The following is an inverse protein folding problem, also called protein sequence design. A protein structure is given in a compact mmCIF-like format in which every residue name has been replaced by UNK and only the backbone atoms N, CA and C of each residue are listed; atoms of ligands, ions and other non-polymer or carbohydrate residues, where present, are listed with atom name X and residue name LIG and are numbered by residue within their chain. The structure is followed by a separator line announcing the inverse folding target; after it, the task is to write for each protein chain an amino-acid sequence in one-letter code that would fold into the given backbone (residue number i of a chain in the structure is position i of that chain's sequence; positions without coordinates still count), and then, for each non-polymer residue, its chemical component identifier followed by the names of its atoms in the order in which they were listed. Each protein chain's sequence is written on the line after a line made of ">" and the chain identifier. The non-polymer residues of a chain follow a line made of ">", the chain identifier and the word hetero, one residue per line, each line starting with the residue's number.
data_IF_848177732995
#
_entry.id   IF_848177732995
#
_cell.length_a   1.000
_cell.length_b   1.000
_cell.length_c   1.000
_cell.angle_alpha   90.00
_cell.angle_beta   90.00
_cell.angle_gamma   90.00
#
_symmetry.space_group_name_H-M   'P 1'
#
loop_
_entity.id
_entity.type
_entity.pdbx_description
1 polymer ?
#
# COMPACT_ATOMS: atom_id res chain seq x y z
N UNK A 1 10.42 -10.43 17.84
CA UNK A 1 9.50 -9.38 17.33
C UNK A 1 8.74 -9.31 15.77
N UNK A 2 8.31 -9.55 15.45
CA UNK A 2 7.59 -9.52 14.20
C UNK A 2 7.01 -8.02 13.54
N UNK A 3 7.55 -7.70 12.61
CA UNK A 3 6.52 -6.87 11.81
C UNK A 3 5.18 -6.84 11.63
N UNK A 4 4.56 -7.82 11.25
CA UNK A 4 3.17 -8.40 11.45
C UNK A 4 2.70 -8.72 12.86
N UNK A 5 3.00 -8.13 13.87
CA UNK A 5 2.44 -8.26 15.02
C UNK A 5 2.00 -7.34 15.42
N UNK A 6 0.80 -7.30 16.40
CA UNK A 6 0.14 -6.40 16.67
C UNK A 6 0.19 -4.92 17.08
N UNK A 7 1.64 -4.96 17.62
CA UNK A 7 2.12 -4.04 18.24
C UNK A 7 2.35 -3.14 17.35
N UNK A 8 2.79 -3.15 15.95
CA UNK A 8 3.35 -2.53 15.05
C UNK A 8 1.89 -2.05 13.54
N UNK A 9 0.98 -2.25 13.50
CA UNK A 9 -0.53 -2.55 12.85
C UNK A 9 -0.54 -1.02 12.43
N UNK A 10 -0.04 -0.11 12.80
CA UNK A 10 -0.69 1.36 12.65
C UNK A 10 0.91 2.14 11.98
N UNK A 11 2.06 1.66 12.19
CA UNK A 11 2.90 2.61 12.32
C UNK A 11 3.33 2.27 10.56
N UNK A 12 2.61 1.71 9.54
CA UNK A 12 2.95 2.18 8.49
C UNK A 12 1.89 3.07 7.42
N UNK A 13 0.83 3.46 8.16
CA UNK A 13 0.23 3.93 7.73
C UNK A 13 -0.93 4.93 8.53
N UNK A 14 -1.86 5.10 8.26
CA UNK A 14 -3.13 5.98 8.70
C UNK A 14 -4.16 5.25 9.24
N UNK A 15 -4.52 5.33 10.46
CA UNK A 15 -5.97 4.84 10.96
C UNK A 15 -6.92 5.36 10.48
N UNK A 16 -7.95 4.81 10.38
CA UNK A 16 -9.14 5.36 10.00
C UNK A 16 -9.67 6.51 10.87
N UNK A 17 -9.37 6.12 12.07
CA UNK A 17 -9.92 7.71 13.08
C UNK A 17 -8.76 8.68 13.03
N UNK A 18 -7.96 8.36 12.39
CA UNK A 18 -6.80 9.58 12.17
C UNK A 18 -7.45 10.02 10.68
N UNK A 19 -8.03 9.27 9.97
CA UNK A 19 -8.15 10.04 8.51
C UNK A 19 -9.38 10.71 8.74
N UNK A 20 -10.34 10.22 9.61
CA UNK A 20 -11.65 10.83 9.78
C UNK A 20 -11.44 12.28 10.74
N UNK A 21 -10.62 11.96 11.90
CA UNK A 21 -9.87 13.48 13.07
C UNK A 21 -9.68 14.25 11.77
N UNK A 22 -8.87 13.95 10.88
CA UNK A 22 -8.25 14.90 9.98
C UNK A 22 -9.01 15.87 9.24
N UNK A 23 -10.07 14.98 8.35
CA UNK A 23 -10.80 15.62 7.96
C UNK A 23 -11.74 16.70 8.35
N UNK A 24 -12.54 15.87 9.80
CA UNK A 24 -12.78 17.13 10.41
C UNK A 24 -12.10 18.63 11.17
N UNK A 25 -10.96 18.10 11.22
CA UNK A 25 -9.96 19.40 11.44
C UNK A 25 -9.98 20.58 10.74
N UNK A 26 -9.58 19.82 9.14
CA UNK A 26 -9.96 20.73 8.24
C UNK A 26 -10.99 21.53 7.64
N UNK A 27 -12.44 20.55 8.14
CA UNK A 27 -13.48 20.63 7.68
C UNK A 27 -13.92 20.50 6.35
N UNK A 28 -13.35 19.49 5.89
CA UNK A 28 -13.91 18.84 4.79
C UNK A 28 -15.46 17.74 4.95
N UNK A 29 -16.05 18.20 4.29
CA UNK A 29 -17.35 17.14 4.30
C UNK A 29 -17.08 15.85 3.22
N UNK A 30 -16.88 14.82 4.05
CA UNK A 30 -16.85 13.56 2.60
C UNK A 30 -17.43 12.16 3.19
N UNK A 31 -17.16 11.41 2.20
CA UNK A 31 -17.74 9.86 2.77
C UNK A 31 -16.67 9.10 2.99
N UNK A 32 -16.24 8.87 4.22
CA UNK A 32 -15.78 8.03 4.36
C UNK A 32 -14.98 6.63 3.70
N UNK A 33 -16.14 6.26 3.36
CA UNK A 33 -15.72 5.00 2.10
C UNK A 33 -15.35 5.75 0.82
N UNK A 34 -15.54 6.62 0.01
CA UNK A 34 -15.10 7.20 -0.71
C UNK A 34 -13.21 7.32 -0.53
N UNK A 35 -13.02 7.85 0.45
CA UNK A 35 -11.78 8.30 1.20
C UNK A 35 -10.99 7.17 0.93
N UNK A 36 -11.68 5.96 1.57
CA UNK A 36 -11.06 4.37 1.65
C UNK A 36 -11.21 4.05 0.25
N UNK A 37 -12.06 3.96 -0.78
CA UNK A 37 -11.91 3.07 -1.70
C UNK A 37 -10.62 3.96 -2.65
N UNK A 38 -10.28 4.75 -2.72
CA UNK A 38 -9.57 5.64 -3.16
C UNK A 38 -8.10 5.70 -2.99
N UNK A 39 -7.88 5.62 -1.63
CA UNK A 39 -6.43 5.73 -0.35
C UNK A 39 -6.17 4.45 0.80
N UNK A 40 -6.82 3.66 0.39
CA UNK A 40 -6.81 3.05 1.30
C UNK A 40 -5.37 2.15 1.04
N UNK A 41 -4.53 2.31 1.74
CA UNK A 41 -2.79 1.66 1.35
C UNK A 41 -2.82 0.09 1.44
N UNK A 42 -2.82 -0.81 3.18
CA UNK A 42 -1.95 -2.13 3.11
C UNK A 42 -2.85 -2.65 4.40
N UNK A 43 -2.67 -3.88 4.40
CA UNK A 43 -3.11 -4.21 5.82
C UNK A 43 -1.72 -4.94 6.58
N UNK A 44 -1.88 -4.66 7.42
CA UNK A 44 -0.80 -4.58 8.66
C UNK A 44 -1.31 -5.98 9.94
N UNK A 45 -0.94 -6.69 9.43
CA UNK A 45 -1.86 -7.41 10.49
C UNK A 45 -2.97 -7.46 10.32
N UNK A 46 -4.11 -7.22 11.26
CA UNK A 46 -5.66 -7.18 11.11
C UNK A 46 -5.55 -5.54 11.06
N UNK A 47 -4.79 -4.69 10.94
CA UNK A 47 -5.64 -3.57 10.85
C UNK A 47 -5.27 -2.72 9.05
N UNK A 48 -6.17 -2.53 8.85
CA UNK A 48 -6.23 -1.89 7.65
C UNK A 48 -5.99 -0.44 7.80
N UNK A 49 -4.63 0.37 7.19
CA UNK A 49 -4.34 1.13 7.47
C UNK A 49 -4.24 2.16 5.69
N UNK A 50 -4.78 3.28 5.98
CA UNK A 50 -4.52 4.27 4.79
C UNK A 50 -3.17 5.08 4.21
N UNK A 51 -2.93 5.03 3.00
CA UNK A 51 -1.92 5.85 2.64
C UNK A 51 -1.21 6.79 3.03
N UNK A 52 -0.29 7.34 3.76
CA UNK A 52 -0.49 8.60 4.08
C UNK A 52 0.15 9.73 3.25
N UNK A 53 0.88 9.43 2.13
CA UNK A 53 1.10 10.59 1.10
C UNK A 53 -0.22 10.66 0.10
N UNK A 54 -1.45 9.69 -0.13
CA UNK A 54 -2.01 10.07 -0.45
C UNK A 54 -3.11 10.80 0.23
N UNK A 55 -3.20 10.38 1.72
CA UNK A 55 -4.06 11.27 2.31
C UNK A 55 -3.78 12.75 2.67
N UNK A 56 -2.48 13.13 2.74
CA UNK A 56 -1.52 14.48 3.15
C UNK A 56 -2.14 15.09 1.78
N UNK A 57 -2.07 14.76 0.31
CA UNK A 57 -2.24 15.41 -1.15
C UNK A 57 -4.16 15.72 -1.03
N UNK A 58 -4.69 14.60 -0.76
CA UNK A 58 -6.23 14.55 -0.87
C UNK A 58 -6.95 15.75 0.33
N UNK A 59 -5.55 16.15 1.53
CA UNK A 59 -6.49 17.35 2.42
C UNK A 59 -5.56 18.33 1.74
N UNK A 60 -4.67 18.66 1.31
CA UNK A 60 -3.83 19.95 0.71
C UNK A 60 -4.75 20.29 -0.64
N UNK A 61 -5.28 19.31 -1.35
CA UNK A 61 -5.95 19.53 -2.44
C UNK A 61 -7.37 19.58 -2.82
N UNK A 62 -7.64 19.09 -1.52
CA UNK A 62 -9.44 19.10 -1.19
C UNK A 62 -10.05 18.48 -1.75
N UNK A 63 -9.64 17.49 -3.22
CA UNK A 63 -10.56 17.00 -4.04
C UNK A 63 -9.48 15.46 -4.73
N UNK A 64 -10.20 14.39 -4.71
CA UNK A 64 -9.39 12.98 -5.17
C UNK A 64 -8.72 12.87 -6.33
N UNK A 65 -7.83 12.58 -6.23
CA UNK A 65 -7.36 11.98 -7.15
C UNK A 65 -6.41 11.05 -7.07
N UNK A 66 -5.74 10.59 -8.42
CA UNK A 66 -5.13 9.63 -8.18
C UNK A 66 -3.21 10.15 -7.68
N UNK A 67 -3.65 10.07 -5.93
CA UNK A 67 -2.16 10.33 -5.45
C UNK A 67 -1.41 9.18 -5.01
N UNK A 68 -1.69 7.49 -5.62
CA UNK A 68 -0.90 6.75 -5.43
C UNK A 68 -0.21 6.43 -6.33
N UNK A 69 -0.41 7.44 -7.86
CA UNK A 69 0.81 6.78 -8.68
C UNK A 69 2.61 7.10 -8.45
N UNK A 70 2.33 7.99 -7.44
CA UNK A 70 3.74 8.47 -7.00
C UNK A 70 4.32 7.37 -5.34
N UNK A 71 3.27 6.25 -5.31
CA UNK A 71 3.84 5.33 -3.98
C UNK A 71 4.41 4.22 -4.79
N UNK A 72 3.73 3.55 -5.84
CA UNK A 72 4.19 2.74 -6.38
C UNK A 72 5.13 2.66 -7.84
N UNK A 73 6.36 2.83 -8.09
CA UNK A 73 6.90 2.68 -9.17
C UNK A 73 7.00 1.88 -9.32
N UNK A 74 6.73 0.84 -10.70
CA UNK A 74 6.93 -0.14 -10.87
C UNK A 74 8.50 -0.65 -11.56
N UNK A 75 9.00 0.14 -12.16
CA UNK A 75 10.35 -0.06 -11.78
C UNK A 75 11.05 -0.85 -11.37
N UNK A 76 10.72 -2.01 -10.29
CA UNK A 76 11.00 -2.75 -9.72
C UNK A 76 10.33 -4.12 -10.80
N UNK A 77 9.26 -3.90 -10.88
CA UNK A 77 8.75 -4.62 -11.98
C UNK A 77 9.40 -4.99 -13.27
N UNK A 78 9.33 -3.89 -13.66
CA UNK A 78 10.18 -3.64 -14.81
C UNK A 78 11.70 -4.64 -14.94
N UNK A 79 12.45 -4.25 -14.06
CA UNK A 79 13.92 -4.39 -13.65
C UNK A 79 14.10 -5.62 -13.42
N UNK A 80 12.94 -6.33 -12.69
CA UNK A 80 12.98 -8.10 -12.42
C UNK A 80 12.73 -8.71 -13.71
N UNK A 81 11.82 -7.87 -14.39
CA UNK A 81 11.33 -8.38 -16.02
C UNK A 81 12.45 -8.66 -16.72
N UNK A 82 13.57 -7.19 -16.97
CA UNK A 82 15.01 -6.82 -18.00
C UNK A 82 16.00 -8.28 -17.04
N UNK A 83 15.50 -7.99 -16.34
CA UNK A 83 16.83 -9.28 -15.51
C UNK A 83 16.39 -10.59 -15.10
N UNK A 84 15.17 -11.26 -15.59
CA UNK A 84 14.46 -12.13 -15.50
C UNK A 84 15.21 -13.51 -15.47
N UNK A 85 15.30 -14.20 -14.73
CA UNK A 85 15.67 -15.68 -14.65
C UNK A 85 14.35 -16.42 -15.54
N UNK A 86 14.38 -17.54 -15.92
CA UNK A 86 13.30 -18.14 -16.81
C UNK A 86 11.65 -18.69 -15.61
N UNK A 87 12.55 -18.90 -14.16
CA UNK A 87 11.35 -19.37 -13.56
C UNK A 87 10.71 -18.02 -12.94
N UNK A 88 11.60 -16.83 -12.31
CA UNK A 88 10.86 -15.49 -12.33
C UNK A 88 9.72 -15.01 -13.31
N UNK A 89 10.02 -15.34 -14.95
CA UNK A 89 9.07 -14.90 -15.52
C UNK A 89 7.42 -15.76 -15.39
N UNK A 90 7.78 -17.10 -15.23
CA UNK A 90 6.62 -18.52 -15.31
C UNK A 90 6.06 -17.84 -14.18
N UNK A 91 6.57 -17.07 -13.20
CA UNK A 91 6.11 -17.04 -11.81
C UNK A 91 5.00 -15.81 -11.98
N UNK A 92 5.50 -14.47 -13.07
CA UNK A 92 4.79 -13.56 -12.81
C UNK A 92 3.73 -13.78 -13.74
N UNK A 93 4.13 -14.73 -15.27
CA UNK A 93 2.93 -15.25 -16.34
C UNK A 93 1.66 -16.11 -15.02
N UNK A 94 1.97 -17.39 -14.08
CA UNK A 94 0.81 -16.88 -12.64
C UNK A 94 0.15 -16.09 -12.43
N UNK A 95 0.78 -15.16 -12.07
CA UNK A 95 -0.35 -13.87 -11.08
C UNK A 95 -0.88 -12.95 -12.82
N UNK A 96 -0.15 -13.30 -13.66
CA UNK A 96 -1.11 -12.55 -14.68
C UNK A 96 -2.29 -12.92 -14.81
N UNK A 97 -2.19 -14.75 -14.91
CA UNK A 97 -3.64 -15.56 -15.54
C UNK A 97 -4.45 -15.53 -13.47
N UNK A 98 -4.18 -14.97 -12.79
CA UNK A 98 -4.89 -14.79 -11.36
C UNK A 98 -4.72 -15.64 -10.33
N UNK A 99 -3.55 -16.84 -11.12
CA UNK A 99 -3.17 -18.00 -9.82
C UNK A 99 -2.23 -17.40 -8.83
N UNK A 100 -2.15 -18.06 -7.59
CA UNK A 100 -1.40 -17.94 -6.52
C UNK A 100 0.07 -18.70 -6.37
N UNK A 101 1.01 -17.99 -6.30
CA UNK A 101 2.54 -18.18 -6.42
C UNK A 101 2.60 -18.01 -4.90
N UNK A 102 4.13 -19.53 -4.40
CA UNK A 102 4.50 -19.45 -3.39
C UNK A 102 5.70 -19.42 -3.14
N UNK A 103 6.61 -18.31 -2.68
CA UNK A 103 7.77 -18.42 -2.49
C UNK A 103 8.28 -18.58 -0.71
N UNK A 104 9.34 -18.96 -0.51
CA UNK A 104 10.30 -18.65 1.05
C UNK A 104 10.95 -17.51 0.90
N UNK A 105 10.44 -16.77 2.11
CA UNK A 105 11.48 -15.87 2.08
C UNK A 105 12.98 -15.89 2.93
N UNK A 106 13.97 -15.64 1.94
CA UNK A 106 15.04 -15.99 2.96
C UNK A 106 15.19 -15.66 4.11
N UNK A 107 15.69 -15.80 4.76
CA UNK A 107 16.07 -15.42 6.40
C UNK A 107 17.19 -14.22 6.36
N UNK A 108 18.09 -14.21 5.23
CA UNK A 108 19.06 -13.24 5.18
C UNK A 108 18.38 -12.01 4.71
N UNK A 109 17.38 -11.93 4.04
CA UNK A 109 17.25 -10.69 3.31
C UNK A 109 16.88 -9.54 4.32
N UNK A 110 17.84 -8.59 3.64
CA UNK A 110 17.73 -6.95 4.64
C UNK A 110 17.59 -6.24 3.67
N UNK A 111 16.51 -5.30 3.55
CA UNK A 111 16.07 -4.24 3.47
C UNK A 111 17.41 -2.92 3.06
N UNK A 112 17.80 -2.28 2.16
CA UNK A 112 18.74 -1.63 1.95
C UNK A 112 18.18 -0.29 1.78
#
# INVERSE_FOLDING_TARGET
>A
YNILGDKFETFFGLSEEEVENALKYFGMTYEIKEVKRWYDGYKFGNAEVYNPWSIINYLSDRGLQAYWVNTSDNALIYDNLKNSTVDVFKDLEALFEGKAIKKEISPFFTFE
#
